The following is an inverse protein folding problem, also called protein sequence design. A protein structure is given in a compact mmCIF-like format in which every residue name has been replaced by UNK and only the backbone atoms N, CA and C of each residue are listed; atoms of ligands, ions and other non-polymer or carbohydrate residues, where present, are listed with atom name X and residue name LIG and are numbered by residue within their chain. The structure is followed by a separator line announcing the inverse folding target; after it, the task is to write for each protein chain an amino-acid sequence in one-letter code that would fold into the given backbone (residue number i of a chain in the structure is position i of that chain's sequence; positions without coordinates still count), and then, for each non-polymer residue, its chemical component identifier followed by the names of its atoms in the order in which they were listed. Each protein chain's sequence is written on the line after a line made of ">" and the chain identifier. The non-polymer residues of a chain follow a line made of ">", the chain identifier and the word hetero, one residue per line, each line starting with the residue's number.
data_IF_032457485713
#
_entry.id   IF_032457485713
#
_cell.length_a   1.000
_cell.length_b   1.000
_cell.length_c   1.000
_cell.angle_alpha   90.00
_cell.angle_beta   90.00
_cell.angle_gamma   90.00
#
_symmetry.space_group_name_H-M   'P 1'
#
loop_
_entity.id
_entity.type
_entity.pdbx_description
1 polymer ?
#
# COMPACT_ATOMS: atom_id res chain seq x y z
N UNK A 1 20.51 0.88 -20.70
CA UNK A 1 20.09 -0.42 -19.41
C UNK A 1 21.19 -1.86 -20.34
N UNK A 2 21.07 -2.16 -19.31
CA UNK A 2 22.08 -3.67 -19.04
C UNK A 2 21.44 -4.63 -20.37
N UNK A 3 22.02 -5.55 -20.92
CA UNK A 3 21.48 -6.37 -22.18
C UNK A 3 20.37 -7.49 -20.97
N UNK A 4 20.74 -7.67 -19.98
CA UNK A 4 20.13 -8.76 -19.45
C UNK A 4 18.75 -8.46 -19.47
N UNK A 5 18.33 -6.91 -18.91
CA UNK A 5 17.57 -6.24 -18.48
C UNK A 5 16.41 -5.81 -20.11
N UNK A 6 17.16 -5.97 -21.21
CA UNK A 6 16.88 -6.08 -22.38
C UNK A 6 16.33 -7.38 -22.48
N UNK A 7 17.10 -8.71 -23.05
CA UNK A 7 16.56 -9.79 -23.41
C UNK A 7 15.25 -10.16 -21.96
N UNK A 8 14.82 -9.76 -21.16
CA UNK A 8 14.32 -9.97 -20.27
C UNK A 8 12.31 -9.33 -20.70
N UNK A 9 12.70 -8.21 -21.66
CA UNK A 9 12.03 -7.42 -22.56
C UNK A 9 11.42 -7.27 -23.60
N UNK A 10 12.24 -8.54 -24.30
CA UNK A 10 11.83 -8.81 -26.20
C UNK A 10 10.74 -9.14 -25.88
N UNK A 11 10.02 -9.88 -25.74
CA UNK A 11 9.04 -10.46 -25.85
C UNK A 11 7.58 -9.24 -25.79
N UNK A 12 7.42 -8.54 -24.24
CA UNK A 12 6.42 -7.69 -24.23
C UNK A 12 7.19 -6.36 -25.24
N UNK A 13 8.61 -6.14 -25.75
CA UNK A 13 9.08 -5.44 -26.81
C UNK A 13 8.25 -5.74 -28.26
N UNK A 14 8.51 -6.97 -28.46
CA UNK A 14 7.95 -7.63 -29.96
C UNK A 14 6.24 -7.76 -29.54
N UNK A 15 5.40 -7.79 -28.49
CA UNK A 15 3.79 -7.57 -28.29
C UNK A 15 3.66 -6.23 -28.21
N UNK A 16 4.34 -4.89 -28.72
CA UNK A 16 4.04 -3.51 -28.40
C UNK A 16 3.83 -3.62 -26.88
N UNK A 17 3.74 -4.12 -26.04
CA UNK A 17 3.53 -4.02 -24.35
C UNK A 17 4.26 -3.14 -23.57
N UNK A 18 5.23 -2.74 -24.10
CA UNK A 18 5.89 -1.93 -22.95
C UNK A 18 5.38 -0.49 -23.13
N UNK A 19 5.65 -0.08 -21.92
CA UNK A 19 5.31 1.84 -21.89
C UNK A 19 6.55 2.34 -22.89
N UNK A 20 6.05 3.85 -23.25
CA UNK A 20 6.55 4.44 -24.58
C UNK A 20 8.06 4.78 -24.11
N UNK A 21 8.64 5.12 -22.78
CA UNK A 21 9.80 5.43 -21.90
C UNK A 21 10.46 4.48 -22.30
N UNK A 22 10.22 2.95 -22.11
CA UNK A 22 11.11 1.74 -21.69
C UNK A 22 11.08 1.22 -23.17
N UNK A 23 9.91 1.29 -23.93
CA UNK A 23 10.52 0.99 -25.78
C UNK A 23 11.14 1.89 -26.07
N UNK A 24 11.40 2.80 -25.98
CA UNK A 24 12.56 3.61 -26.52
C UNK A 24 13.97 3.64 -25.97
N UNK A 25 14.76 3.00 -24.52
CA UNK A 25 15.53 3.11 -23.99
C UNK A 25 16.12 1.60 -24.42
N UNK A 26 15.02 0.54 -24.42
CA UNK A 26 15.19 -1.22 -25.72
C UNK A 26 15.42 -1.05 -27.01
N UNK A 27 14.89 -0.01 -27.72
CA UNK A 27 15.08 0.74 -29.15
C UNK A 27 16.71 1.51 -28.97
N UNK A 28 16.95 1.90 -28.38
CA UNK A 28 18.40 2.46 -28.35
C UNK A 28 19.47 1.64 -27.77
N UNK A 29 19.20 0.76 -26.81
CA UNK A 29 19.89 -0.58 -26.92
C UNK A 29 20.10 -1.40 -27.68
N UNK A 30 18.93 -1.74 -28.69
CA UNK A 30 18.63 -2.60 -29.93
C UNK A 30 19.62 -2.08 -31.17
N UNK A 31 19.85 -0.35 -30.92
CA UNK A 31 20.55 0.48 -31.76
C UNK A 31 21.93 0.09 -31.59
N UNK A 32 22.37 -0.16 -31.18
CA UNK A 32 24.16 -0.36 -29.81
C UNK A 32 24.53 -1.43 -30.12
N UNK A 33 24.00 -2.59 -29.85
CA UNK A 33 23.85 -4.17 -29.15
C UNK A 33 23.43 -4.92 -30.20
N UNK A 34 24.34 -5.86 -31.09
CA UNK A 34 24.52 -7.06 -31.93
C UNK A 34 23.98 -7.82 -31.44
N UNK A 35 23.92 -8.45 -29.86
CA UNK A 35 23.77 -9.69 -29.39
C UNK A 35 22.72 -9.54 -29.27
N UNK A 36 21.75 -8.47 -28.55
CA UNK A 36 20.52 -8.16 -28.12
C UNK A 36 19.41 -7.86 -29.82
N UNK A 37 20.06 -7.80 -30.59
CA UNK A 37 19.26 -7.70 -32.27
C UNK A 37 19.23 -9.07 -32.18
N UNK A 38 20.30 -9.61 -32.12
CA UNK A 38 19.64 -11.27 -32.82
C UNK A 38 19.04 -12.27 -32.02
N UNK A 39 19.48 -11.70 -30.39
CA UNK A 39 18.82 -12.60 -29.98
C UNK A 39 16.65 -12.00 -29.84
N UNK A 40 16.16 -11.12 -30.24
CA UNK A 40 15.18 -10.38 -30.61
C UNK A 40 14.79 -11.27 -32.47
N UNK A 41 16.18 -11.23 -33.36
CA UNK A 41 15.84 -12.08 -34.62
C UNK A 41 15.43 -13.52 -34.33
N UNK A 42 15.87 -14.12 -33.48
CA UNK A 42 15.74 -15.30 -33.24
C UNK A 42 14.65 -16.13 -32.50
N UNK A 43 13.95 -15.09 -31.95
CA UNK A 43 12.60 -15.19 -30.95
C UNK A 43 11.42 -14.59 -32.05
N UNK A 44 12.12 -13.90 -33.03
CA UNK A 44 11.09 -13.87 -34.13
C UNK A 44 10.84 -14.92 -35.28
N UNK A 45 12.23 -15.36 -35.46
CA UNK A 45 12.03 -16.60 -36.52
C UNK A 45 11.08 -17.59 -35.59
N UNK A 46 11.15 -17.72 -34.65
CA UNK A 46 10.82 -18.56 -33.72
C UNK A 46 8.72 -18.92 -33.97
N UNK A 47 8.61 -17.62 -33.38
CA UNK A 47 7.63 -16.89 -33.94
C UNK A 47 6.43 -17.11 -34.63
N UNK A 48 7.52 -16.78 -35.93
CA UNK A 48 6.72 -17.26 -37.17
C UNK A 48 7.25 -18.95 -37.76
N UNK A 49 7.95 -19.49 -37.30
CA UNK A 49 7.43 -21.13 -37.29
C UNK A 49 6.46 -21.48 -36.45
N UNK A 50 6.05 -20.91 -35.45
CA UNK A 50 5.10 -21.29 -34.86
C UNK A 50 3.46 -20.97 -35.16
N UNK A 51 3.53 -19.61 -36.15
CA UNK A 51 2.44 -19.58 -36.68
C UNK A 51 2.31 -20.46 -37.88
N UNK A 52 3.30 -20.78 -38.69
CA UNK A 52 2.68 -21.77 -39.98
C UNK A 52 2.61 -22.64 -39.56
N UNK A 53 2.32 -23.56 -38.05
CA UNK A 53 1.97 -24.95 -37.53
C UNK A 53 -0.13 -24.44 -37.52
N UNK A 54 -0.61 -26.03 -38.02
CA UNK A 54 -1.53 -26.06 -38.37
C UNK A 54 -2.60 -25.60 -37.11
N UNK A 55 -3.42 -24.57 -36.63
CA UNK A 55 -4.26 -24.66 -35.99
C UNK A 55 -5.03 -25.75 -35.77
N UNK A 56 -5.18 -26.32 -34.23
CA UNK A 56 -6.49 -27.20 -33.37
C UNK A 56 -7.59 -26.93 -33.74
N UNK A 57 -8.68 -28.01 -35.23
CA UNK A 57 -9.68 -27.37 -35.11
C UNK A 57 -10.78 -27.20 -33.59
N UNK A 58 -11.39 -25.81 -33.17
CA UNK A 58 -12.05 -25.64 -32.34
C UNK A 58 -13.29 -26.27 -31.86
N UNK A 59 -14.15 -27.11 -31.23
CA UNK A 59 -14.93 -28.12 -30.68
C UNK A 59 -16.45 -26.15 -30.79
N UNK A 60 -17.46 -26.74 -31.50
CA UNK A 60 -18.77 -25.35 -31.68
C UNK A 60 -18.83 -25.09 -30.63
N UNK A 61 -19.13 -25.95 -29.18
CA UNK A 61 -19.51 -25.52 -28.24
C UNK A 61 -17.97 -25.24 -26.99
N UNK A 62 -16.95 -24.66 -27.64
CA UNK A 62 -16.18 -24.61 -26.42
C UNK A 62 -16.44 -23.06 -26.31
N UNK A 63 -16.80 -22.39 -26.35
CA UNK A 63 -17.05 -21.06 -26.15
C UNK A 63 -18.29 -20.63 -25.36
N UNK A 64 -19.22 -21.91 -25.34
CA UNK A 64 -20.61 -21.95 -24.38
C UNK A 64 -19.82 -22.46 -23.33
N UNK A 65 -19.00 -23.50 -23.57
CA UNK A 65 -18.46 -24.12 -21.97
C UNK A 65 -17.70 -23.78 -21.10
N UNK A 66 -16.86 -22.82 -21.91
CA UNK A 66 -15.59 -21.62 -21.48
C UNK A 66 -16.46 -20.72 -20.32
N UNK A 67 -17.29 -20.05 -21.24
CA UNK A 67 -18.32 -19.10 -20.94
C UNK A 67 -19.13 -19.76 -19.39
N UNK A 68 -19.96 -21.09 -19.50
CA UNK A 68 -20.26 -21.46 -17.92
C UNK A 68 -19.12 -21.89 -17.05
N UNK A 69 -18.08 -22.46 -17.60
CA UNK A 69 -17.11 -22.27 -16.57
C UNK A 69 -16.43 -21.24 -15.63
N UNK A 70 -16.54 -20.34 -16.50
CA UNK A 70 -15.98 -19.23 -16.18
C UNK A 70 -17.19 -18.53 -15.01
N UNK A 71 -18.44 -18.60 -14.96
CA UNK A 71 -19.66 -18.24 -14.99
C UNK A 71 -19.51 -18.76 -13.21
N UNK A 72 -19.25 -20.27 -13.25
CA UNK A 72 -19.23 -21.05 -12.56
C UNK A 72 -18.76 -20.62 -11.17
N UNK A 73 -17.36 -20.49 -11.93
CA UNK A 73 -15.62 -19.87 -10.72
C UNK A 73 -16.07 -18.90 -10.43
N UNK A 74 -16.53 -17.64 -11.02
CA UNK A 74 -17.13 -16.47 -10.35
C UNK A 74 -18.16 -16.75 -9.44
N UNK A 75 -19.64 -17.15 -9.75
CA UNK A 75 -20.25 -17.23 -8.69
C UNK A 75 -19.46 -18.56 -7.47
N UNK A 76 -18.52 -18.98 -6.99
CA UNK A 76 -17.80 -19.85 -6.48
C UNK A 76 -17.33 -18.91 -5.34
N UNK A 77 -16.21 -17.76 -6.24
CA UNK A 77 -15.70 -16.81 -5.86
C UNK A 77 -16.49 -15.49 -4.82
N UNK A 78 -17.89 -15.78 -4.98
CA UNK A 78 -18.37 -14.70 -4.40
C UNK A 78 -19.04 -15.78 -2.83
N UNK A 79 -18.27 -17.10 -2.99
CA UNK A 79 -18.73 -17.09 -0.90
C UNK A 79 -17.45 -17.32 -0.46
N UNK A 80 -17.60 -16.62 0.49
CA UNK A 80 -16.53 -16.28 1.59
C UNK A 80 -16.75 -17.95 2.22
N UNK A 81 -15.33 -18.25 1.97
CA UNK A 81 -15.21 -19.47 2.85
C UNK A 81 -15.48 -19.77 4.09
N UNK A 82 -15.82 -18.21 4.75
CA UNK A 82 -16.32 -18.50 6.20
C UNK A 82 -16.81 -17.04 6.50
N UNK A 83 -18.09 -17.06 6.03
CA UNK A 83 -19.48 -16.03 6.38
C UNK A 83 -19.46 -16.39 7.90
N UNK A 84 -18.53 -15.16 8.99
CA UNK A 84 -18.67 -15.36 10.72
C UNK A 84 -20.13 -15.69 10.65
N UNK A 85 -20.46 -16.71 11.38
CA UNK A 85 -21.26 -17.15 12.21
C UNK A 85 -21.93 -15.39 12.77
N UNK A 86 -23.13 -15.04 12.73
CA UNK A 86 -23.81 -13.69 13.08
C UNK A 86 -23.13 -13.77 14.59
N UNK A 87 -22.81 -12.52 14.58
CA UNK A 87 -21.78 -12.51 16.33
C UNK A 87 -22.89 -12.24 17.27
N UNK A 88 -24.44 -12.46 16.88
CA UNK A 88 -25.23 -12.17 17.67
C UNK A 88 -25.79 -13.63 18.52
N UNK A 89 -25.47 -14.63 16.85
CA UNK A 89 -25.64 -16.11 17.77
C UNK A 89 -24.53 -16.42 18.36
N UNK A 90 -23.42 -16.29 18.05
CA UNK A 90 -22.09 -16.31 18.78
C UNK A 90 -21.81 -15.91 20.27
N UNK A 91 -22.56 -14.41 21.06
CA UNK A 91 -22.74 -14.30 21.47
C UNK A 91 -23.33 -14.89 22.77
N UNK A 92 -24.88 -15.66 22.06
CA UNK A 92 -25.77 -16.31 22.95
C UNK A 92 -25.56 -17.31 23.45
N UNK A 93 -23.92 -18.02 22.33
CA UNK A 93 -23.51 -19.44 22.51
C UNK A 93 -22.69 -19.54 23.82
N UNK A 94 -22.51 -18.22 24.98
CA UNK A 94 -21.50 -18.33 25.28
C UNK A 94 -21.89 -18.54 27.08
N UNK A 95 -21.42 -19.34 28.06
CA UNK A 95 -21.82 -19.68 28.76
C UNK A 95 -22.48 -18.58 29.66
N UNK A 96 -23.00 -18.90 30.80
CA UNK A 96 -23.41 -17.45 31.51
C UNK A 96 -21.87 -17.29 32.92
N UNK A 97 -21.13 -17.94 33.21
CA UNK A 97 -20.12 -18.03 34.07
C UNK A 97 -19.09 -16.98 33.33
N UNK A 98 -18.71 -17.27 31.97
CA UNK A 98 -18.09 -16.90 31.10
C UNK A 98 -18.23 -14.96 30.81
N UNK A 99 -19.47 -14.85 30.99
CA UNK A 99 -20.10 -13.82 30.65
C UNK A 99 -19.76 -12.52 31.17
N UNK A 100 -20.14 -13.30 33.04
CA UNK A 100 -20.09 -12.50 34.11
C UNK A 100 -18.35 -12.13 34.70
N UNK A 101 -17.40 -13.37 34.37
CA UNK A 101 -16.31 -12.71 34.33
C UNK A 101 -15.50 -11.83 33.57
N UNK A 102 -15.72 -11.46 32.07
CA UNK A 102 -15.89 -11.21 31.07
C UNK A 102 -16.39 -9.41 31.64
N UNK A 103 -17.12 -9.19 32.16
CA UNK A 103 -17.81 -8.08 32.78
C UNK A 103 -17.31 -7.65 33.84
N UNK A 104 -17.05 -8.55 35.05
CA UNK A 104 -15.69 -8.05 35.62
C UNK A 104 -14.33 -7.34 35.26
N UNK A 105 -13.73 -7.96 34.13
CA UNK A 105 -12.49 -7.66 34.22
C UNK A 105 -12.77 -6.18 33.39
N UNK A 106 -13.84 -6.02 32.27
CA UNK A 106 -14.45 -4.70 32.03
C UNK A 106 -14.56 -4.04 33.29
N UNK A 107 -15.37 -4.42 33.79
CA UNK A 107 -15.66 -3.11 35.02
C UNK A 107 -14.45 -2.67 35.85
N UNK A 108 -13.92 -3.77 36.17
CA UNK A 108 -12.05 -3.17 36.87
C UNK A 108 -11.19 -2.55 36.13
N UNK A 109 -11.26 -2.92 34.85
CA UNK A 109 -10.03 -1.97 34.34
C UNK A 109 -10.41 -0.70 34.01
N UNK A 110 -12.36 -0.36 33.32
CA UNK A 110 -12.55 0.57 33.32
C UNK A 110 -12.52 1.46 34.88
N UNK A 111 -12.64 0.80 35.80
CA UNK A 111 -12.74 1.35 37.22
C UNK A 111 -11.40 2.14 37.36
N UNK A 112 -10.29 1.25 37.06
CA UNK A 112 -8.95 1.54 37.35
C UNK A 112 -8.98 2.19 36.27
N UNK A 113 -8.79 2.39 35.24
CA UNK A 113 -8.30 3.73 34.48
C UNK A 113 -8.89 4.93 34.94
N UNK A 114 -10.67 4.94 35.09
CA UNK A 114 -11.11 6.14 35.59
C UNK A 114 -10.31 6.90 37.00
N UNK A 115 -9.69 5.91 37.88
CA UNK A 115 -9.19 6.39 38.98
C UNK A 115 -7.81 6.61 38.53
N UNK A 116 -6.77 6.17 38.13
CA UNK A 116 -5.60 6.64 37.66
C UNK A 116 -5.50 8.24 36.42
N UNK A 117 -6.66 8.27 35.78
CA UNK A 117 -7.02 9.59 34.63
C UNK A 117 -7.66 10.64 35.64
N UNK A 118 -8.01 10.05 36.93
CA UNK A 118 -8.33 11.68 38.36
C UNK A 118 -7.05 12.17 38.30
N UNK A 119 -6.42 10.93 39.12
CA UNK A 119 -4.90 11.46 39.82
C UNK A 119 -4.14 12.34 39.04
N UNK A 120 -4.21 12.12 37.11
CA UNK A 120 -3.60 13.14 36.49
C UNK A 120 -4.41 14.07 36.37
N UNK A 121 -5.41 14.13 36.46
CA UNK A 121 -6.39 15.42 35.87
C UNK A 121 -6.34 16.63 37.22
N UNK A 122 -5.97 15.97 38.56
CA UNK A 122 -5.94 16.72 39.51
C UNK A 122 -4.31 17.35 39.82
N UNK A 123 -3.38 16.17 39.31
CA UNK A 123 -2.21 16.74 38.71
C UNK A 123 -1.86 17.89 37.64
N UNK A 124 -2.75 17.63 36.99
CA UNK A 124 -2.91 18.68 35.89
C UNK A 124 -3.20 20.07 36.54
N UNK A 125 -4.29 20.20 37.25
CA UNK A 125 -4.79 21.44 38.06
C UNK A 125 -3.71 21.67 39.39
N UNK A 126 -3.15 20.76 39.79
CA UNK A 126 -1.87 21.72 40.37
C UNK A 126 -0.48 21.93 40.65
N UNK A 127 -0.58 21.57 39.18
CA UNK A 127 0.93 21.82 38.45
C UNK A 127 0.62 23.78 38.28
N UNK A 128 1.50 24.03 38.52
CA UNK A 128 2.12 25.43 37.82
C UNK A 128 2.29 25.26 36.53
N UNK A 129 1.87 26.12 35.82
CA UNK A 129 1.96 25.87 34.16
C UNK A 129 3.16 26.54 34.02
N UNK A 130 4.74 25.73 33.67
CA UNK A 130 5.65 26.21 33.30
C UNK A 130 5.96 25.25 31.81
N UNK A 131 5.11 25.19 31.39
CA UNK A 131 5.16 24.67 29.77
C UNK A 131 4.86 26.08 29.12
N UNK A 132 4.89 27.37 29.72
CA UNK A 132 5.06 28.80 28.57
C UNK A 132 6.31 28.76 27.59
N UNK A 133 7.05 27.84 27.79
CA UNK A 133 8.21 27.73 27.16
C UNK A 133 9.10 27.10 26.92
N UNK A 134 8.51 25.92 26.03
CA UNK A 134 8.71 24.64 25.48
C UNK A 134 9.34 25.34 23.92
N UNK A 135 10.46 25.25 23.48
CA UNK A 135 11.52 25.83 22.46
C UNK A 135 10.95 24.82 21.17
N UNK A 136 9.78 25.80 20.13
CA UNK A 136 9.55 24.95 19.29
C UNK A 136 10.46 23.88 18.41
N UNK A 137 12.24 24.48 18.58
CA UNK A 137 12.78 23.58 17.56
C UNK A 137 13.70 22.59 18.29
N UNK A 138 13.08 22.75 19.45
CA UNK A 138 13.87 21.72 20.38
C UNK A 138 12.84 20.62 20.33
N UNK A 139 11.80 20.83 20.45
CA UNK A 139 10.41 19.61 20.21
C UNK A 139 10.44 18.70 18.50
N UNK A 140 10.86 20.12 17.75
CA UNK A 140 11.22 18.87 16.45
C UNK A 140 12.24 18.73 16.32
N UNK A 141 13.33 18.86 16.47
CA UNK A 141 14.77 18.48 16.62
C UNK A 141 15.09 19.46 15.42
N UNK A 142 14.76 20.79 15.16
CA UNK A 142 15.20 21.59 14.09
C UNK A 142 16.28 22.25 14.71
N UNK A 143 17.38 21.96 15.44
CA UNK A 143 18.31 22.79 16.27
C UNK A 143 19.31 23.23 15.01
N UNK A 144 19.28 22.29 14.04
CA UNK A 144 20.26 23.14 12.57
C UNK A 144 19.77 24.23 12.20
N UNK A 145 18.74 24.52 11.93
CA UNK A 145 17.92 25.82 11.23
C UNK A 145 17.99 27.09 12.10
N UNK A 146 18.58 26.53 13.69
CA UNK A 146 18.48 28.20 13.87
C UNK A 146 19.92 29.10 13.88
N UNK A 147 20.71 28.37 13.34
CA UNK A 147 22.08 29.02 12.83
C UNK A 147 22.11 29.77 11.21
N UNK A 148 21.46 29.31 10.57
CA UNK A 148 20.93 29.86 9.19
C UNK A 148 21.02 31.17 9.09
N UNK A 149 21.59 32.21 8.30
CA UNK A 149 21.83 33.24 8.22
C UNK A 149 20.46 34.38 8.11
N UNK A 150 20.24 35.26 8.01
CA UNK A 150 18.98 36.10 8.15
C UNK A 150 18.90 36.18 6.51
N UNK A 151 17.43 36.42 6.48
CA UNK A 151 16.67 35.84 5.43
C UNK A 151 16.94 34.62 4.17
N UNK A 152 17.39 33.27 5.03
CA UNK A 152 17.18 32.39 4.65
C UNK A 152 15.97 31.84 4.28
N UNK A 153 16.36 30.57 3.64
CA UNK A 153 14.69 29.57 3.67
C UNK A 153 14.43 29.03 4.98
N UNK A 154 15.51 28.78 5.72
CA UNK A 154 14.97 28.53 6.71
C UNK A 154 14.65 29.27 7.83
N UNK A 155 14.80 30.63 8.02
CA UNK A 155 14.15 31.67 8.55
C UNK A 155 12.41 31.59 8.22
N UNK A 156 12.54 31.49 7.24
CA UNK A 156 10.94 31.87 6.31
C UNK A 156 10.10 30.22 7.17
N UNK A 157 11.01 28.99 6.88
CA UNK A 157 10.07 27.69 6.95
C UNK A 157 9.96 27.79 8.66
N UNK A 158 11.00 28.20 9.42
CA UNK A 158 10.74 28.19 11.28
C UNK A 158 9.53 29.80 11.36
N UNK A 159 9.25 30.76 10.83
CA UNK A 159 7.83 31.15 11.08
C UNK A 159 6.79 30.89 10.89
N UNK A 160 6.70 30.42 9.41
CA UNK A 160 5.41 29.68 8.80
C UNK A 160 5.08 28.20 10.38
N UNK A 161 6.14 27.64 10.73
CA UNK A 161 5.73 26.28 11.52
C UNK A 161 5.58 26.66 12.60
N UNK A 162 6.42 27.86 13.17
CA UNK A 162 5.85 28.53 14.55
C UNK A 162 4.95 29.73 14.78
N UNK A 163 4.29 30.24 13.71
CA UNK A 163 3.05 31.06 13.64
C UNK A 163 2.01 30.22 14.51
N UNK A 164 1.59 30.73 15.11
CA UNK A 164 0.15 29.76 15.46
C UNK A 164 -0.88 29.80 14.23
N UNK A 165 -2.08 28.55 13.99
CA UNK A 165 -2.60 28.86 13.02
C UNK A 165 -3.35 29.76 13.33
N UNK A 166 -3.48 30.99 12.99
CA UNK A 166 -4.71 32.08 12.55
C UNK A 166 -5.69 31.30 11.47
N UNK A 167 -6.80 30.38 12.44
CA UNK A 167 -8.12 30.62 12.05
C UNK A 167 -8.67 31.55 11.08
N UNK A 168 -8.50 31.03 9.69
CA UNK A 168 -9.24 32.18 8.95
C UNK A 168 -10.67 32.15 9.08
N UNK A 169 -11.31 33.56 8.50
CA UNK A 169 -12.78 33.76 9.09
C UNK A 169 -12.84 34.09 7.22
#
# INVERSE_FOLDING_TARGET
>A
MRCEQVRQKLDAFAANELAAGVREEVKNHLAACDACRQALARQRELAALLRGMPAPRVPEDFAARLMSAARERLSTRGQPATAPASPWRWWTSVPVPMRLAGAAVLAISLSLGALMGRDVARGAAAAPSASAQADPTAVYNLGFLADAPSGSLAEAYLTLASAPAEEGR
#
